data_IF_153186535838
#
_entry.id   IF_153186535838
#
_cell.length_a   1.000
_cell.length_b   1.000
_cell.length_c   1.000
_cell.angle_alpha   90.00
_cell.angle_beta   90.00
_cell.angle_gamma   90.00
#
_symmetry.space_group_name_H-M   'P 1'
#
loop_
_entity.id
_entity.type
_entity.pdbx_description
1 polymer ?
#
# COMPACT_ATOMS: atom_id res chain seq x y z
N UNK A 1 33.94 -2.88 -21.65
CA UNK A 1 32.71 -2.95 -21.77
C UNK A 1 31.72 -3.67 -20.52
N UNK A 2 31.25 -2.61 -19.97
CA UNK A 2 30.29 -2.58 -19.55
C UNK A 2 29.08 -3.84 -19.63
N UNK A 3 28.24 -5.19 -18.77
CA UNK A 3 27.13 -5.15 -19.15
C UNK A 3 26.08 -5.28 -17.76
N UNK A 4 25.01 -5.71 -18.10
CA UNK A 4 24.07 -5.93 -17.03
C UNK A 4 22.88 -6.94 -16.87
N UNK A 5 23.19 -7.50 -15.90
CA UNK A 5 23.23 -9.07 -16.13
C UNK A 5 21.67 -8.64 -15.02
N UNK A 6 20.71 -9.40 -15.45
CA UNK A 6 18.66 -9.08 -14.90
C UNK A 6 19.06 -10.53 -14.42
N UNK A 7 19.05 -11.28 -13.64
CA UNK A 7 18.86 -12.66 -13.22
C UNK A 7 17.59 -12.84 -12.12
N UNK A 8 17.31 -13.96 -11.35
CA UNK A 8 15.95 -14.44 -10.75
C UNK A 8 17.28 -15.56 -10.06
N UNK A 9 16.22 -15.65 -8.43
CA UNK A 9 17.04 -16.26 -7.53
C UNK A 9 15.92 -16.75 -6.80
N UNK A 10 15.75 -17.93 -6.68
CA UNK A 10 14.40 -18.76 -6.22
C UNK A 10 14.79 -19.62 -5.70
N UNK A 11 15.23 -20.42 -4.47
CA UNK A 11 15.73 -21.53 -3.70
C UNK A 11 16.75 -22.06 -4.76
N UNK A 12 16.28 -23.39 -4.61
CA UNK A 12 17.41 -23.80 -5.73
C UNK A 12 17.45 -23.65 -7.43
N UNK A 13 16.13 -22.31 -7.61
CA UNK A 13 15.91 -22.75 -9.30
C UNK A 13 16.36 -20.82 -9.34
N UNK A 14 17.38 -20.80 -10.24
CA UNK A 14 18.25 -19.95 -10.21
C UNK A 14 18.36 -19.76 -11.83
N UNK A 15 18.66 -18.34 -12.42
CA UNK A 15 18.71 -18.07 -13.86
C UNK A 15 18.77 -16.71 -14.23
N UNK A 16 19.24 -16.55 -15.94
CA UNK A 16 19.81 -15.43 -16.47
C UNK A 16 18.48 -15.24 -17.22
N UNK A 17 17.77 -13.99 -16.84
CA UNK A 17 16.41 -13.39 -17.35
C UNK A 17 17.21 -12.97 -18.77
N UNK A 18 18.30 -11.94 -18.71
CA UNK A 18 18.91 -11.05 -19.81
C UNK A 18 20.25 -10.40 -19.65
N UNK A 19 20.69 -10.09 -20.81
CA UNK A 19 21.57 -9.32 -20.61
C UNK A 19 21.86 -8.26 -21.47
N UNK A 20 22.14 -7.13 -20.84
CA UNK A 20 21.93 -5.73 -21.22
C UNK A 20 23.15 -4.79 -21.53
N UNK A 21 22.91 -4.07 -22.49
CA UNK A 21 24.20 -2.74 -22.45
C UNK A 21 23.19 -1.53 -21.61
N UNK A 22 23.91 -0.90 -21.38
CA UNK A 22 23.05 0.16 -20.10
C UNK A 22 22.04 0.64 -21.03
N UNK A 23 21.89 1.08 -22.15
CA UNK A 23 20.53 1.54 -22.86
C UNK A 23 19.68 0.40 -22.61
N UNK A 24 20.08 -0.75 -22.90
CA UNK A 24 19.20 -1.95 -22.73
C UNK A 24 19.10 -2.31 -21.31
N UNK A 25 19.36 -2.02 -20.43
CA UNK A 25 18.98 -1.94 -19.23
C UNK A 25 17.92 -0.86 -18.82
N UNK A 26 18.07 0.42 -18.97
CA UNK A 26 17.06 1.06 -18.99
C UNK A 26 15.65 0.85 -19.89
N UNK A 27 15.67 0.81 -20.84
CA UNK A 27 14.79 0.02 -21.78
C UNK A 27 13.85 -1.29 -20.42
N UNK A 28 14.70 -1.89 -20.22
CA UNK A 28 14.04 -3.34 -19.56
C UNK A 28 13.77 -2.87 -18.46
N UNK A 29 13.89 -2.23 -17.47
CA UNK A 29 14.04 -1.30 -16.22
C UNK A 29 12.20 -0.54 -16.76
N UNK A 30 11.99 -0.27 -17.92
CA UNK A 30 10.89 0.89 -17.61
C UNK A 30 9.52 -0.45 -18.42
N UNK A 31 10.02 -1.48 -18.71
CA UNK A 31 9.54 -2.63 -18.97
C UNK A 31 9.13 -3.32 -17.61
N UNK A 32 9.64 -3.53 -16.98
CA UNK A 32 9.58 -4.05 -15.94
C UNK A 32 8.97 -3.33 -14.77
N UNK A 33 8.48 -2.12 -15.12
CA UNK A 33 7.94 -1.20 -14.35
C UNK A 33 6.33 -1.03 -14.81
N UNK A 34 6.56 -1.10 -16.15
CA UNK A 34 4.89 -1.07 -16.61
C UNK A 34 4.51 -2.65 -16.00
N UNK A 35 5.08 -3.34 -15.92
CA UNK A 35 4.55 -5.15 -15.57
C UNK A 35 4.43 -5.03 -14.20
N UNK A 36 5.17 -4.15 -13.47
CA UNK A 36 5.23 -4.04 -12.07
C UNK A 36 3.66 -3.32 -11.50
N UNK A 37 3.46 -2.23 -12.72
CA UNK A 37 1.84 -1.58 -12.54
C UNK A 37 0.96 -2.20 -12.72
N UNK A 38 0.95 -2.88 -13.72
CA UNK A 38 -0.17 -4.14 -14.07
C UNK A 38 -0.38 -5.08 -13.24
N UNK A 39 0.99 -5.55 -12.67
CA UNK A 39 0.83 -7.10 -10.91
C UNK A 39 0.05 -6.45 -10.34
N UNK A 40 0.08 -4.51 -10.03
CA UNK A 40 0.01 -4.42 -8.55
C UNK A 40 -1.60 -3.66 -8.67
N UNK A 41 -2.11 -3.29 -9.84
CA UNK A 41 -3.24 -2.79 -10.21
C UNK A 41 -4.80 -3.24 -9.66
N UNK A 42 -5.04 -4.60 -9.30
CA UNK A 42 -5.86 -5.14 -8.26
C UNK A 42 -5.64 -5.08 -7.07
N UNK A 43 -4.42 -5.20 -6.10
CA UNK A 43 -4.53 -4.46 -5.44
C UNK A 43 -4.69 -3.49 -4.69
N UNK A 44 -4.52 -2.36 -5.75
CA UNK A 44 -4.75 -0.91 -5.28
C UNK A 44 -6.20 -0.91 -5.61
N UNK A 45 -6.60 -1.40 -6.12
CA UNK A 45 -8.52 -1.05 -6.76
C UNK A 45 -8.94 -1.66 -5.63
N UNK A 46 -8.66 -2.83 -4.92
CA UNK A 46 -8.93 -3.17 -3.75
C UNK A 46 -9.42 -2.23 -2.60
N UNK A 47 -7.57 -1.70 -2.84
CA UNK A 47 -7.14 -0.96 -1.30
C UNK A 47 -8.13 0.18 -1.55
N UNK A 48 -8.48 0.90 -2.67
CA UNK A 48 -9.44 1.71 -3.03
C UNK A 48 -10.79 1.61 -2.81
N UNK A 49 -11.26 0.50 -2.95
CA UNK A 49 -12.63 0.09 -2.01
C UNK A 49 -13.00 0.22 -1.09
N UNK A 50 -11.77 -0.70 -0.48
CA UNK A 50 -11.49 -1.09 0.83
C UNK A 50 -11.81 0.72 1.58
N UNK A 51 -10.97 2.06 1.04
CA UNK A 51 -10.68 2.66 1.68
C UNK A 51 -12.10 3.59 1.90
N UNK A 52 -13.09 3.04 0.70
CA UNK A 52 -14.45 3.77 0.62
C UNK A 52 -15.48 3.46 1.18
N UNK A 53 -14.91 1.82 1.48
CA UNK A 53 -16.06 1.42 2.53
C UNK A 53 -15.86 1.68 4.00
N UNK A 54 -14.89 1.85 4.15
CA UNK A 54 -14.30 2.50 5.72
C UNK A 54 -14.81 3.99 5.85
N UNK A 55 -14.33 4.56 4.49
CA UNK A 55 -15.04 6.25 5.04
C UNK A 55 -16.56 6.06 5.39
N UNK A 56 -17.37 5.21 4.44
CA UNK A 56 -18.70 5.27 4.88
C UNK A 56 -19.10 4.72 5.53
N UNK A 57 -18.28 3.37 6.42
CA UNK A 57 -18.94 3.20 7.91
C UNK A 57 -18.27 4.24 8.77
N UNK A 58 -17.56 4.96 8.76
CA UNK A 58 -17.00 5.51 9.47
C UNK A 58 -18.45 6.97 10.10
N UNK A 59 -19.00 7.56 8.20
CA UNK A 59 -19.62 8.53 8.03
C UNK A 59 -20.88 8.30 8.89
N UNK A 60 -21.17 7.01 8.86
CA UNK A 60 -22.24 6.46 10.01
C UNK A 60 -22.18 6.44 11.50
N UNK A 61 -21.22 5.82 11.80
CA UNK A 61 -20.96 5.84 13.10
C UNK A 61 -20.71 7.28 13.84
N UNK A 62 -20.30 8.47 12.56
CA UNK A 62 -20.09 9.66 13.00
C UNK A 62 -21.60 10.46 13.63
N UNK A 63 -22.73 9.69 12.71
CA UNK A 63 -23.69 10.46 13.60
C UNK A 63 -24.02 9.84 14.53
N UNK A 64 -23.97 8.59 14.87
CA UNK A 64 -23.90 7.97 16.81
C UNK A 64 -23.25 8.69 17.51
N UNK A 65 -22.14 9.44 17.11
CA UNK A 65 -21.32 10.12 18.22
C UNK A 65 -21.68 10.99 18.45
N UNK A 66 -22.12 11.53 17.17
CA UNK A 66 -22.92 13.63 17.49
C UNK A 66 -23.96 13.27 18.21
N UNK A 67 -25.05 12.42 17.87
CA UNK A 67 -26.30 11.84 18.73
C UNK A 67 -25.79 11.77 20.17
N UNK A 68 -25.26 10.84 20.66
CA UNK A 68 -24.45 10.65 22.15
C UNK A 68 -23.88 11.77 22.72
N UNK A 69 -22.94 12.61 21.66
CA UNK A 69 -22.66 13.64 22.30
C UNK A 69 -24.04 14.92 22.96
N UNK A 70 -24.65 14.96 21.86
CA UNK A 70 -25.85 16.11 22.11
C UNK A 70 -26.75 15.22 23.52
N UNK A 71 -27.22 14.14 23.50
CA UNK A 71 -27.63 13.29 24.21
C UNK A 71 -27.02 13.88 25.72
N UNK A 72 -25.79 13.57 25.94
CA UNK A 72 -24.96 13.50 26.94
C UNK A 72 -24.91 15.54 27.40
N UNK A 73 -25.25 16.47 26.32
CA UNK A 73 -25.09 17.61 27.18
C UNK A 73 -26.55 17.72 27.70
N UNK A 74 -27.59 17.54 27.02
CA UNK A 74 -29.04 17.32 27.86
C UNK A 74 -29.03 16.48 29.37
N UNK A 75 -28.55 15.63 29.13
CA UNK A 75 -28.62 14.56 30.78
C UNK A 75 -27.21 14.40 31.35
N UNK A 76 -26.24 15.44 31.66
CA UNK A 76 -25.01 15.64 31.94
C UNK A 76 -24.81 14.80 33.02
N UNK A 77 -25.41 14.82 33.78
CA UNK A 77 -25.52 13.66 35.13
C UNK A 77 -25.79 11.85 34.89
N UNK A 78 -26.10 11.96 34.06
CA UNK A 78 -26.46 10.05 33.46
C UNK A 78 -25.05 9.37 32.87
N UNK A 79 -24.88 8.51 33.88
CA UNK A 79 -23.37 8.16 33.89
C UNK A 79 -23.24 7.02 32.73
N UNK A 80 -24.65 6.77 32.30
CA UNK A 80 -24.77 5.56 30.67
C UNK A 80 -24.43 6.69 29.94
N UNK A 81 -24.91 7.43 29.59
CA UNK A 81 -24.61 8.64 28.37
C UNK A 81 -23.22 9.24 28.72
N UNK A 82 -22.91 9.09 29.92
CA UNK A 82 -21.24 9.56 29.49
C UNK A 82 -20.37 8.15 28.86
N UNK A 83 -20.67 7.65 29.41
CA UNK A 83 -19.86 5.97 28.96
C UNK A 83 -20.51 5.97 27.61
N UNK A 84 -21.53 5.69 26.98
CA UNK A 84 -22.17 5.66 25.61
C UNK A 84 -21.21 6.39 24.67
N UNK A 85 -20.42 8.02 25.31
CA UNK A 85 -19.99 8.99 24.24
C UNK A 85 -18.68 8.81 24.37
N UNK A 86 -18.27 8.31 25.39
CA UNK A 86 -16.88 7.89 25.42
C UNK A 86 -16.56 6.78 24.41
N UNK A 87 -17.32 5.57 24.63
CA UNK A 87 -17.20 4.40 24.15
C UNK A 87 -17.09 4.70 22.92
N UNK A 88 -18.15 5.00 22.17
CA UNK A 88 -18.39 6.18 20.54
C UNK A 88 -17.05 6.55 20.28
N UNK A 89 -16.77 7.74 20.97
CA UNK A 89 -15.88 8.15 19.94
C UNK A 89 -13.96 7.40 20.64
N UNK A 90 -14.39 6.59 21.68
CA UNK A 90 -12.55 5.52 21.19
C UNK A 90 -13.21 4.92 19.97
N UNK A 91 -14.02 4.59 19.71
CA UNK A 91 -14.58 3.54 18.42
C UNK A 91 -14.19 3.80 17.06
N UNK A 92 -14.78 5.40 17.08
CA UNK A 92 -14.02 6.17 16.03
C UNK A 92 -12.91 6.32 16.01
N UNK A 93 -12.34 6.56 17.01
CA UNK A 93 -10.17 6.56 17.06
C UNK A 93 -9.97 5.30 16.27
N UNK A 94 -10.46 4.17 16.58
CA UNK A 94 -10.00 3.49 15.80
C UNK A 94 -10.66 2.84 14.45
N UNK A 95 -11.85 2.85 13.98
CA UNK A 95 -12.21 3.39 12.49
C UNK A 95 -11.03 4.93 11.56
N UNK A 96 -10.68 5.52 12.20
CA UNK A 96 -9.61 6.55 11.72
C UNK A 96 -8.60 6.00 11.23
N UNK A 97 -8.12 5.17 12.56
CA UNK A 97 -6.87 4.45 12.44
C UNK A 97 -7.07 3.42 11.19
N UNK A 98 -7.95 2.96 11.09
CA UNK A 98 -8.08 1.99 9.96
C UNK A 98 -8.25 2.87 8.56
N UNK A 99 -8.63 3.93 8.50
CA UNK A 99 -8.51 4.49 6.73
C UNK A 99 -6.84 5.43 7.28
N UNK A 100 -7.18 5.94 8.10
CA UNK A 100 -5.48 5.86 7.88
C UNK A 100 -3.94 5.10 7.16
N UNK A 101 -3.97 3.86 7.90
CA UNK A 101 -3.75 2.67 7.58
C UNK A 101 -3.63 2.36 5.90
N UNK A 102 -4.87 2.24 5.37
CA UNK A 102 -5.19 1.75 4.30
C UNK A 102 -4.90 2.87 3.35
N UNK A 103 -4.82 4.48 3.72
CA UNK A 103 -4.08 5.14 2.96
C UNK A 103 -2.89 5.56 2.73
N UNK A 104 -2.14 5.29 3.87
CA UNK A 104 -0.66 5.08 3.80
C UNK A 104 -0.15 3.82 2.60
N UNK A 105 -1.09 2.70 2.94
CA UNK A 105 -0.75 2.03 1.83
C UNK A 105 -0.89 2.24 0.48
N UNK A 106 -1.89 3.35 -0.23
CA UNK A 106 -2.26 3.71 -1.48
C UNK A 106 -0.96 4.30 -1.49
N UNK A 107 -0.64 5.01 -0.97
CA UNK A 107 -0.11 6.18 -1.15
C UNK A 107 1.45 5.88 -1.54
N UNK A 108 1.68 4.52 -1.11
CA UNK A 108 2.73 3.56 -1.37
C UNK A 108 2.89 3.23 -3.25
N UNK A 109 1.73 2.96 -3.85
CA UNK A 109 1.71 3.20 -4.75
C UNK A 109 1.33 4.54 -5.83
N UNK A 110 2.21 5.59 -5.16
CA UNK A 110 2.17 6.55 -6.07
C UNK A 110 3.76 7.07 -6.16
N UNK A 111 4.82 5.96 -5.50
CA UNK A 111 6.27 5.52 -5.60
C UNK A 111 6.60 4.84 -6.53
N UNK A 112 7.20 5.83 -7.94
CA UNK A 112 7.47 4.44 -8.89
C UNK A 112 8.77 3.35 -8.09
N UNK A 113 9.47 4.16 -7.61
CA UNK A 113 10.75 3.02 -7.32
C UNK A 113 10.52 1.94 -6.19
N UNK A 114 9.05 2.51 -5.07
CA UNK A 114 8.73 1.69 -4.15
C UNK A 114 7.61 0.25 -4.99
N UNK A 115 7.07 0.93 -6.04
CA UNK A 115 6.71 -0.23 -6.93
C UNK A 115 7.46 -1.24 -7.40
N UNK A 116 8.55 -0.58 -8.41
CA UNK A 116 9.19 -1.76 -8.75
C UNK A 116 10.23 -2.34 -8.08
N UNK A 117 10.79 -2.08 -6.89
CA UNK A 117 11.36 -2.68 -5.68
C UNK A 117 10.74 -3.22 -5.19
N UNK A 118 9.45 -3.47 -5.49
CA UNK A 118 8.50 -4.67 -4.41
C UNK A 118 8.15 -5.67 -5.61
N UNK A 119 8.09 -5.59 -6.83
CA UNK A 119 8.00 -5.91 -8.12
C UNK A 119 8.97 -6.86 -8.33
N UNK A 120 10.21 -6.30 -7.87
CA UNK A 120 11.31 -7.22 -8.54
C UNK A 120 11.76 -8.10 -7.16
N UNK A 121 11.31 -7.71 -5.67
CA UNK A 121 11.18 -8.70 -4.63
C UNK A 121 10.38 -9.93 -5.28
N UNK A 122 9.46 -9.87 -5.42
CA UNK A 122 8.21 -10.48 -5.79
C UNK A 122 8.44 -11.63 -6.62
N UNK A 123 9.41 -11.28 -8.02
CA UNK A 123 9.89 -12.26 -8.90
C UNK A 123 11.30 -12.81 -8.75
N UNK A 124 12.21 -12.27 -7.60
CA UNK A 124 13.51 -12.67 -7.20
C UNK A 124 14.62 -12.46 -8.05
N UNK A 125 13.88 -11.30 -8.63
CA UNK A 125 14.86 -10.54 -9.34
C UNK A 125 15.78 -9.31 -9.04
N UNK A 126 17.50 -9.66 -9.65
CA UNK A 126 18.87 -9.10 -9.41
C UNK A 126 19.21 -8.15 -10.17
N UNK A 127 20.00 -7.21 -10.32
CA UNK A 127 20.52 -6.83 -11.45
C UNK A 127 22.17 -6.63 -11.15
N UNK A 128 22.89 -7.23 -11.83
CA UNK A 128 24.53 -7.30 -11.62
C UNK A 128 25.05 -6.74 -12.96
N UNK A 129 25.83 -6.23 -12.63
CA UNK A 129 27.10 -5.42 -13.31
C UNK A 129 28.45 -6.37 -13.27
N UNK A 130 28.79 -6.38 -14.51
CA UNK A 130 30.01 -7.61 -14.84
C UNK A 130 30.67 -6.39 -15.58
N UNK A 131 31.81 -6.42 -15.79
CA UNK A 131 32.92 -5.98 -16.66
C UNK A 131 33.62 -6.81 -17.93
N UNK A 132 33.34 -6.35 -18.65
CA UNK A 132 33.87 -7.93 -20.01
C UNK A 132 35.11 -7.42 -20.59
N UNK A 133 35.60 -8.16 -20.32
CA UNK A 133 37.47 -7.86 -21.38
C UNK A 133 37.40 -8.29 -22.24
N UNK A 134 37.86 -7.25 -23.11
CA UNK A 134 38.17 -7.23 -24.92
C UNK A 134 39.05 -8.33 -25.39
#
# INVERSE_FOLDING_TARGET
MKVHVLWYDYYEDSGIVGIYTEEGKKKKMAEIQAEAYEFYQDLKDNLEEELQELKSIRRIHLEKVNEAIEFYKVHPNDKSAKKRKRDLIKEDERKLKGIEYVKSELLKFSYPDYVLRQYMKTRHYEWLEKEVIE
#
